data_IF_269459646497
#
_entry.id   IF_269459646497
#
_cell.length_a   1.000
_cell.length_b   1.000
_cell.length_c   1.000
_cell.angle_alpha   90.00
_cell.angle_beta   90.00
_cell.angle_gamma   90.00
#
_symmetry.space_group_name_H-M   'P 1'
#
loop_
_entity.id
_entity.type
_entity.pdbx_description
1 polymer ?
#
# COMPACT_ATOMS: atom_id res chain seq x y z
N UNK A 1 -16.71 -11.65 2.51
CA UNK A 1 -15.81 -11.97 1.72
C UNK A 1 -15.21 -13.43 2.36
N UNK A 2 -15.19 -14.59 1.27
CA UNK A 2 -14.17 -15.95 1.44
C UNK A 2 -12.88 -15.87 0.59
N UNK A 3 -11.71 -15.84 1.62
CA UNK A 3 -10.61 -16.46 1.29
C UNK A 3 -9.82 -17.84 1.25
N UNK A 4 -9.70 -18.06 0.16
CA UNK A 4 -8.61 -19.72 0.55
C UNK A 4 -7.57 -19.82 -0.22
N UNK A 5 -6.52 -20.23 0.90
CA UNK A 5 -5.23 -20.37 0.49
C UNK A 5 -4.80 -21.74 1.53
N UNK A 6 -4.27 -22.68 0.15
CA UNK A 6 -3.94 -24.17 0.72
C UNK A 6 -5.29 -24.80 1.03
N UNK A 7 -4.99 -25.34 2.46
CA UNK A 7 -6.37 -26.06 3.18
C UNK A 7 -7.37 -25.52 4.27
N UNK A 8 -6.67 -23.80 3.98
CA UNK A 8 -7.26 -22.60 5.16
C UNK A 8 -8.19 -21.94 3.97
N UNK A 9 -9.18 -22.03 5.25
CA UNK A 9 -10.26 -20.92 4.69
C UNK A 9 -10.99 -19.69 5.52
N UNK A 10 -10.91 -18.54 4.89
CA UNK A 10 -11.09 -17.61 5.73
C UNK A 10 -12.02 -16.83 5.67
N UNK A 11 -13.06 -16.71 6.47
CA UNK A 11 -14.54 -15.52 6.06
C UNK A 11 -14.51 -14.58 7.02
N UNK A 12 -14.61 -13.56 6.25
CA UNK A 12 -14.85 -12.45 7.08
C UNK A 12 -16.34 -11.27 6.24
N UNK A 13 -16.46 -10.57 6.88
CA UNK A 13 -17.71 -9.23 6.92
C UNK A 13 -16.98 -8.88 5.60
N UNK A 14 -17.84 -8.14 4.81
CA UNK A 14 -17.62 -7.77 3.25
C UNK A 14 -17.07 -6.16 3.58
N UNK A 15 -17.95 -5.61 4.39
CA UNK A 15 -17.39 -4.13 5.22
C UNK A 15 -16.13 -4.40 6.42
N UNK A 16 -15.93 -5.18 6.18
CA UNK A 16 -14.86 -5.40 7.41
C UNK A 16 -13.33 -5.51 6.47
N UNK A 17 -13.59 -6.17 5.16
CA UNK A 17 -12.36 -6.12 4.34
C UNK A 17 -12.09 -5.12 3.08
N UNK A 18 -10.92 -4.57 2.91
CA UNK A 18 -10.67 -4.36 1.56
C UNK A 18 -9.99 -4.66 0.66
N UNK A 19 -10.36 -4.58 -0.71
CA UNK A 19 -9.42 -5.49 -1.35
C UNK A 19 -8.69 -5.02 -2.08
N UNK A 20 -7.19 -4.44 -2.11
CA UNK A 20 -6.08 -3.71 -2.54
C UNK A 20 -5.50 -4.31 -4.23
N UNK A 21 -5.06 -3.72 -5.08
CA UNK A 21 -4.68 -4.53 -6.60
C UNK A 21 -3.04 -4.29 -6.00
N UNK A 22 -2.77 -5.28 -5.48
CA UNK A 22 -0.98 -5.46 -4.84
C UNK A 22 -1.37 -7.12 -4.65
N UNK A 23 -0.03 -7.37 -5.03
CA UNK A 23 0.04 -8.80 -4.46
C UNK A 23 0.43 -9.56 -3.43
N UNK A 24 0.74 -8.79 -2.35
CA UNK A 24 0.68 -8.61 -1.59
C UNK A 24 0.29 -7.79 -0.07
N UNK A 25 0.03 -7.60 1.00
CA UNK A 25 -0.35 -6.77 2.04
C UNK A 25 1.26 -6.29 2.93
N UNK A 26 2.32 -6.66 2.24
CA UNK A 26 3.38 -6.50 3.24
C UNK A 26 3.71 -4.48 3.34
N UNK A 27 4.61 -4.31 4.14
CA UNK A 27 4.98 -3.21 4.49
C UNK A 27 5.04 -2.39 2.96
N UNK A 28 6.44 -3.14 2.23
CA UNK A 28 7.23 -2.63 1.11
C UNK A 28 6.04 -2.16 -0.43
N UNK A 29 4.72 -3.29 -0.51
CA UNK A 29 4.15 -3.43 -1.16
C UNK A 29 3.09 -2.17 -1.26
N UNK A 30 2.66 -2.44 0.65
CA UNK A 30 1.77 -1.14 0.78
C UNK A 30 2.60 0.42 0.73
N UNK A 31 3.56 0.38 1.01
CA UNK A 31 4.47 1.70 0.94
C UNK A 31 4.28 1.83 -0.76
N UNK A 32 4.66 1.34 -1.29
CA UNK A 32 4.71 1.53 -3.12
C UNK A 32 2.79 2.34 -3.58
N UNK A 33 2.17 1.14 -3.24
CA UNK A 33 0.88 1.43 -3.43
C UNK A 33 0.44 2.72 -3.23
N UNK A 34 0.71 3.28 -1.88
CA UNK A 34 0.48 4.54 -1.18
C UNK A 34 0.83 5.55 -1.82
N UNK A 35 2.23 5.81 -2.02
CA UNK A 35 3.04 6.69 -2.60
C UNK A 35 2.75 6.63 -4.15
N UNK A 36 2.18 5.73 -4.79
CA UNK A 36 1.78 5.97 -6.70
C UNK A 36 0.02 6.61 -6.74
N UNK A 37 -0.66 6.68 -5.31
CA UNK A 37 -1.99 6.79 -5.37
C UNK A 37 -1.74 8.46 -4.66
N UNK A 38 -0.65 8.65 -3.85
CA UNK A 38 -0.32 9.92 -3.49
C UNK A 38 0.17 11.31 -4.63
N UNK A 39 0.69 10.50 -5.57
CA UNK A 39 1.92 10.76 -6.43
C UNK A 39 0.72 11.44 -7.75
N UNK A 40 -0.09 10.31 -7.95
CA UNK A 40 -1.89 10.25 -8.81
C UNK A 40 -2.70 12.14 -8.43
N UNK A 41 -2.75 11.86 -6.81
CA UNK A 41 -3.01 12.98 -6.44
C UNK A 41 -2.40 14.60 -6.74
N UNK A 42 -0.94 14.39 -6.69
CA UNK A 42 -0.35 15.24 -7.07
C UNK A 42 0.39 15.63 -8.40
N UNK A 43 -0.26 15.15 -9.52
CA UNK A 43 -0.12 14.55 -11.24
C UNK A 43 0.44 16.54 -11.28
N UNK A 44 -0.59 17.27 -10.79
CA UNK A 44 -0.70 18.79 -11.40
C UNK A 44 0.33 19.85 -10.63
N UNK A 45 1.11 19.25 -9.83
CA UNK A 45 1.97 20.36 -9.08
C UNK A 45 3.67 19.66 -9.71
N UNK A 46 3.89 20.70 -10.56
CA UNK A 46 5.42 20.90 -10.99
C UNK A 46 6.41 21.15 -10.31
N UNK A 47 6.02 21.97 -8.82
CA UNK A 47 7.33 22.47 -7.60
C UNK A 47 7.72 21.36 -7.27
N UNK A 48 6.97 19.47 -6.89
CA UNK A 48 7.20 18.94 -6.17
C UNK A 48 7.96 17.59 -6.95
N UNK A 49 9.29 17.37 -6.73
CA UNK A 49 10.47 16.46 -7.17
C UNK A 49 10.10 15.20 -6.91
N UNK A 50 9.75 14.82 -5.68
CA UNK A 50 9.84 13.55 -5.23
C UNK A 50 8.77 13.30 -3.64
N UNK A 51 8.03 12.33 -3.71
CA UNK A 51 7.71 11.73 -2.34
C UNK A 51 8.24 10.28 -1.82
N UNK A 52 8.61 10.64 -0.22
CA UNK A 52 9.23 9.46 0.11
C UNK A 52 7.43 9.12 1.14
N UNK A 53 7.07 8.24 1.19
CA UNK A 53 6.65 7.17 2.27
C UNK A 53 7.14 6.24 3.13
N UNK A 54 6.62 6.33 4.01
CA UNK A 54 6.95 4.95 5.42
C UNK A 54 6.10 4.61 5.90
N UNK A 55 5.62 3.23 5.96
CA UNK A 55 4.81 2.60 6.22
C UNK A 55 5.81 1.62 8.02
N UNK A 56 4.93 2.08 9.23
CA UNK A 56 5.08 1.46 10.47
C UNK A 56 4.63 0.23 10.64
N UNK A 57 4.68 -1.11 10.51
CA UNK A 57 3.76 -2.23 11.03
C UNK A 57 3.88 -2.20 12.58
N UNK A 58 4.88 -1.90 13.33
CA UNK A 58 5.17 -2.15 14.64
C UNK A 58 6.65 -1.18 15.00
N UNK A 59 7.09 -1.64 15.94
CA UNK A 59 8.59 -0.77 16.22
C UNK A 59 9.57 -1.85 15.95
N UNK A 60 10.54 -1.29 15.17
CA UNK A 60 11.40 -1.96 14.26
C UNK A 60 11.29 -2.63 13.21
N UNK A 61 9.62 -2.45 12.30
CA UNK A 61 8.93 -3.42 11.26
C UNK A 61 8.31 -2.48 10.68
N UNK A 62 9.15 -1.84 9.63
CA UNK A 62 8.57 -1.11 8.67
C UNK A 62 9.51 -0.83 7.26
N UNK A 63 8.58 -0.51 6.28
CA UNK A 63 9.23 -0.23 4.94
C UNK A 63 8.85 1.14 4.45
N UNK A 64 9.95 1.58 3.60
CA UNK A 64 10.21 3.06 3.06
C UNK A 64 10.41 2.96 1.64
N UNK A 65 9.87 4.04 1.10
CA UNK A 65 9.66 3.98 -0.57
C UNK A 65 9.70 5.29 -1.12
N UNK A 66 10.70 5.89 -1.63
CA UNK A 66 11.11 6.65 -2.49
C UNK A 66 10.46 7.39 -3.93
N UNK A 67 9.43 7.65 -4.56
CA UNK A 67 8.81 8.32 -5.42
C UNK A 67 9.78 8.99 -6.46
N UNK A 68 10.31 9.41 -7.14
CA UNK A 68 10.20 10.74 -7.93
C UNK A 68 9.56 10.79 -9.02
N UNK A 69 9.33 12.70 -8.89
CA UNK A 69 8.15 13.11 -9.95
C UNK A 69 8.46 13.49 -11.24
N UNK A 70 8.41 13.54 -12.28
CA UNK A 70 8.61 14.20 -13.70
C UNK A 70 8.59 15.22 -14.05
#
# INVERSE_FOLDING_TARGET
MVVLQSDKRCVFPVEDAILLPIPSVSAEELCQYINSMIAAQLEDRDNIKSIMVQLDEGIGQGAGCTLDLK
#
